data_IF_682794088797
#
_entry.id   IF_682794088797
#
_cell.length_a   1.000
_cell.length_b   1.000
_cell.length_c   1.000
_cell.angle_alpha   90.00
_cell.angle_beta   90.00
_cell.angle_gamma   90.00
#
_symmetry.space_group_name_H-M   'P 1'
#
loop_
_entity.id
_entity.type
_entity.pdbx_description
1 polymer ?
#
# COMPACT_ATOMS: atom_id res chain seq x y z
N UNK A 1 7.22 -13.97 25.17
CA UNK A 1 8.04 -12.65 24.70
C UNK A 1 6.43 -11.89 24.48
N UNK A 2 6.31 -10.86 25.63
CA UNK A 2 5.27 -9.81 26.14
C UNK A 2 5.78 -8.79 24.83
N UNK A 3 5.37 -8.40 23.98
CA UNK A 3 5.50 -7.16 22.88
C UNK A 3 4.26 -6.40 23.41
N UNK A 4 4.79 -5.09 24.33
CA UNK A 4 4.77 -3.59 24.74
C UNK A 4 4.47 -2.67 23.59
N UNK A 5 3.28 -3.39 22.77
CA UNK A 5 3.02 -1.66 21.53
C UNK A 5 2.90 -0.86 22.66
N UNK A 6 2.91 0.59 22.81
CA UNK A 6 3.08 1.32 23.40
C UNK A 6 1.59 2.06 22.69
N UNK A 7 0.50 2.63 23.30
CA UNK A 7 -0.70 3.23 21.72
C UNK A 7 -0.04 4.23 20.99
N UNK A 8 1.03 4.98 21.18
CA UNK A 8 1.75 5.79 20.31
C UNK A 8 2.19 5.26 18.96
N UNK A 9 2.69 3.25 18.90
CA UNK A 9 2.71 3.23 17.92
C UNK A 9 1.75 2.19 17.21
N UNK A 10 0.77 2.29 18.12
CA UNK A 10 -0.88 1.46 17.35
C UNK A 10 -1.16 2.37 15.80
N UNK A 11 -1.59 3.59 16.62
CA UNK A 11 -1.85 4.72 15.31
C UNK A 11 -0.99 5.10 13.94
N UNK A 12 0.26 4.98 14.08
CA UNK A 12 0.95 4.87 12.99
C UNK A 12 1.14 3.69 11.67
N UNK A 13 1.05 1.87 12.81
CA UNK A 13 0.56 1.37 11.95
C UNK A 13 -0.57 0.61 11.61
N UNK A 14 -1.54 1.27 11.89
CA UNK A 14 -2.89 1.24 11.70
C UNK A 14 -2.61 2.30 10.25
N UNK A 15 -2.45 2.75 10.79
CA UNK A 15 -2.43 4.20 9.07
C UNK A 15 -1.64 3.61 7.83
N UNK A 16 -0.18 2.88 8.23
CA UNK A 16 0.36 1.81 7.34
C UNK A 16 -0.56 0.50 6.54
N UNK A 17 -0.85 0.08 7.36
CA UNK A 17 -2.30 -0.79 7.12
C UNK A 17 -3.00 -0.28 6.10
N UNK A 18 -4.45 0.66 6.80
CA UNK A 18 -5.50 1.15 6.05
C UNK A 18 -4.28 1.79 4.87
N UNK A 19 -3.54 2.44 4.65
CA UNK A 19 -2.56 2.81 2.73
C UNK A 19 -2.08 1.26 2.41
N UNK A 20 -1.91 0.17 2.99
CA UNK A 20 -1.40 -0.89 2.16
C UNK A 20 -2.96 -1.53 1.22
N UNK A 21 -3.86 -1.36 2.46
CA UNK A 21 -5.06 -2.07 1.80
C UNK A 21 -6.12 -1.39 0.72
N UNK A 22 -5.59 0.36 0.97
CA UNK A 22 -5.78 1.01 -0.33
C UNK A 22 -4.80 1.18 -1.44
N UNK A 23 -3.83 0.79 -1.54
CA UNK A 23 -3.30 0.46 -2.55
C UNK A 23 -3.84 -0.75 -3.45
N UNK A 24 -4.53 -2.17 -2.83
CA UNK A 24 -4.96 -2.51 -3.11
C UNK A 24 -6.34 -2.59 -3.91
N UNK A 25 -7.25 -1.76 -2.86
CA UNK A 25 -8.27 -0.79 -4.08
C UNK A 25 -8.26 -0.23 -4.72
N UNK A 26 -6.99 0.35 -5.12
CA UNK A 26 -6.88 1.17 -5.97
C UNK A 26 -5.93 0.13 -7.28
N UNK A 27 -6.13 -0.68 -7.34
CA UNK A 27 -5.10 -1.63 -8.02
C UNK A 27 -4.30 -2.31 -7.75
N UNK A 28 -3.17 -2.01 -6.99
CA UNK A 28 -2.03 -2.20 -6.68
C UNK A 28 -2.23 -3.92 -6.06
N UNK A 29 -2.23 -5.03 -7.14
CA UNK A 29 -3.19 -6.43 -6.81
C UNK A 29 -1.54 -6.53 -6.38
N UNK A 30 -0.39 -6.37 -6.64
CA UNK A 30 0.97 -6.79 -6.50
C UNK A 30 1.45 -6.17 -5.25
N UNK A 31 2.19 -7.56 -4.53
CA UNK A 31 3.69 -7.10 -3.39
C UNK A 31 4.40 -6.52 -4.04
N UNK A 32 5.43 -5.75 -3.29
CA UNK A 32 6.49 -5.40 -3.45
C UNK A 32 7.45 -5.86 -2.86
N UNK A 33 8.56 -6.36 -3.59
CA UNK A 33 9.75 -6.69 -2.39
C UNK A 33 10.84 -5.65 -1.83
N UNK A 34 10.47 -4.80 -1.51
CA UNK A 34 10.90 -3.43 -1.29
C UNK A 34 10.62 -3.19 0.26
N UNK A 35 11.40 -2.93 1.15
CA UNK A 35 10.73 -2.96 2.66
C UNK A 35 9.73 -1.30 2.60
N UNK A 36 10.28 -0.60 1.92
CA UNK A 36 9.89 0.85 1.57
C UNK A 36 9.00 1.19 1.18
N UNK A 37 8.35 0.40 0.31
CA UNK A 37 7.05 0.68 -0.72
C UNK A 37 5.89 -0.02 0.33
N UNK A 38 4.78 1.36 -0.24
CA UNK A 38 3.05 0.39 0.85
C UNK A 38 3.38 -0.79 0.49
N UNK A 39 3.23 -1.03 -0.62
CA UNK A 39 2.69 -2.82 -1.12
C UNK A 39 3.74 -3.89 -0.66
N UNK A 40 4.85 -3.56 0.31
CA UNK A 40 5.86 -4.28 0.73
C UNK A 40 4.95 -5.53 1.37
N UNK A 41 5.62 -7.30 1.10
CA UNK A 41 4.54 -8.04 2.20
C UNK A 41 4.66 -8.29 3.40
N UNK A 42 6.03 -7.48 3.95
CA UNK A 42 6.13 -7.50 5.41
C UNK A 42 5.89 -6.12 5.71
N UNK A 43 4.89 -5.24 6.58
CA UNK A 43 5.60 -4.14 7.13
C UNK A 43 6.45 -4.34 8.34
N UNK A 44 7.23 -3.41 7.99
CA UNK A 44 8.56 -3.66 8.73
C UNK A 44 8.46 -3.18 10.34
N UNK A 45 9.68 -3.07 11.25
CA UNK A 45 9.11 -2.41 12.85
C UNK A 45 8.79 -0.74 12.12
N UNK A 46 8.98 -0.17 10.87
CA UNK A 46 9.40 1.09 10.72
C UNK A 46 8.06 1.08 9.89
N UNK A 47 6.82 1.94 10.43
CA UNK A 47 5.65 1.85 9.56
C UNK A 47 5.97 2.58 8.14
N UNK A 48 5.46 2.25 7.01
CA UNK A 48 5.80 3.06 5.87
C UNK A 48 4.36 4.00 5.48
N UNK A 49 4.11 5.33 5.95
CA UNK A 49 2.85 6.19 6.00
C UNK A 49 2.99 7.24 4.36
N UNK A 50 4.23 6.57 3.84
CA UNK A 50 4.13 7.48 2.38
C UNK A 50 3.70 6.76 1.23
N UNK A 51 3.39 7.06 0.24
CA UNK A 51 3.39 6.29 -1.05
C UNK A 51 5.03 6.47 -1.65
N UNK A 52 5.49 5.82 -1.86
CA UNK A 52 6.74 5.71 -2.40
C UNK A 52 6.79 6.32 -4.32
N UNK A 53 7.93 6.52 -4.77
CA UNK A 53 7.69 6.92 -6.52
C UNK A 53 7.50 5.61 -6.80
N UNK A 54 7.53 4.19 -6.31
CA UNK A 54 7.63 2.88 -7.44
C UNK A 54 5.58 2.85 -7.42
N UNK A 55 5.47 2.74 -5.89
CA UNK A 55 3.77 2.98 -6.38
C UNK A 55 3.21 4.31 -7.02
N UNK A 56 3.59 5.06 -6.80
CA UNK A 56 3.04 6.20 -7.91
C UNK A 56 3.04 5.89 -9.62
N UNK A 57 4.47 5.30 -9.87
CA UNK A 57 4.80 5.08 -11.35
C UNK A 57 4.07 3.88 -11.57
N UNK A 58 3.50 2.71 -10.11
CA UNK A 58 2.64 1.42 -10.98
C UNK A 58 1.28 1.83 -10.96
N UNK A 59 0.72 3.20 -9.80
CA UNK A 59 -0.71 3.77 -10.23
C UNK A 59 -1.00 4.06 -11.47
N UNK A 60 0.10 4.98 -11.92
CA UNK A 60 -0.17 5.39 -13.15
C UNK A 60 -0.08 5.10 -14.37
N UNK A 61 0.59 3.79 -14.42
CA UNK A 61 0.22 2.87 -15.37
C UNK A 61 -0.90 2.31 -15.73
N UNK A 62 -1.06 1.53 -14.41
CA UNK A 62 -2.44 0.71 -14.23
C UNK A 62 -3.53 1.59 -14.40
N UNK A 63 -3.62 3.02 -14.25
CA UNK A 63 -4.28 4.39 -14.65
C UNK A 63 -4.15 4.68 -16.31
N UNK A 64 -3.55 4.34 -16.56
CA UNK A 64 -3.23 4.63 -18.22
C UNK A 64 -3.61 2.85 -19.38
N UNK A 65 -3.83 2.10 -18.43
CA UNK A 65 -4.39 0.88 -19.16
C UNK A 65 -5.70 1.28 -19.91
N UNK A 66 -5.99 1.06 -21.28
CA UNK A 66 -7.28 0.93 -21.50
C UNK A 66 -8.20 -0.01 -20.93
N UNK A 67 -9.65 0.36 -20.38
CA UNK A 67 -10.44 -0.36 -19.59
C UNK A 67 -12.06 0.29 -20.73
N UNK A 68 -12.61 -1.16 -20.59
CA UNK A 68 -13.39 -1.29 -21.50
C UNK A 68 -14.82 -0.83 -20.54
N UNK A 69 -14.26 -0.19 -19.56
CA UNK A 69 -15.39 0.28 -18.33
C UNK A 69 -16.06 1.50 -18.73
N UNK A 70 -17.58 0.92 -18.45
CA UNK A 70 -18.39 1.95 -19.47
C UNK A 70 -18.82 1.93 -21.11
N UNK A 71 -18.28 1.02 -21.83
CA UNK A 71 -18.36 1.14 -23.31
C UNK A 71 -20.22 0.14 -23.18
N UNK A 72 -21.00 0.66 -24.31
CA UNK A 72 -22.14 -0.16 -24.54
C UNK A 72 -21.82 -1.59 -25.06
N UNK A 73 -22.29 -2.61 -24.95
CA UNK A 73 -22.19 -3.93 -25.33
C UNK A 73 -22.85 -4.07 -26.44
#
# INVERSE_FOLDING_TARGET
MKVMVSPELRAPVLQATALHELGHAFGLWGHSDHAGDVMAVSQGALPVLTVSKRDRLTLEWIRSQSTNFGQPH
#
